data_IF_254368082684
#
_entry.id   IF_254368082684
#
_cell.length_a   1.000
_cell.length_b   1.000
_cell.length_c   1.000
_cell.angle_alpha   90.00
_cell.angle_beta   90.00
_cell.angle_gamma   90.00
#
_symmetry.space_group_name_H-M   'P 1'
#
loop_
_entity.id
_entity.type
_entity.pdbx_description
1 polymer ?
#
# COMPACT_ATOMS: atom_id res chain seq x y z
N UNK A 1 0.93 -9.05 -20.22
CA UNK A 1 0.54 -7.93 -20.27
C UNK A 1 0.31 -7.46 -19.09
N UNK A 2 -0.78 -7.40 -18.47
CA UNK A 2 -1.68 -6.74 -16.95
C UNK A 2 -0.77 -6.59 -16.19
N UNK A 3 0.53 -7.47 -15.76
CA UNK A 3 1.84 -7.91 -14.69
C UNK A 3 2.24 -6.18 -15.37
N UNK A 4 2.32 -6.03 -16.19
CA UNK A 4 3.58 -5.23 -16.46
C UNK A 4 3.05 -3.77 -16.34
N UNK A 5 1.82 -3.44 -16.46
CA UNK A 5 1.15 -2.17 -16.22
C UNK A 5 0.91 -1.98 -15.08
N UNK A 6 0.82 -3.35 -14.25
CA UNK A 6 0.83 -2.84 -12.33
C UNK A 6 2.23 -2.30 -12.03
N UNK A 7 3.50 -2.98 -12.67
CA UNK A 7 4.72 -2.79 -11.81
C UNK A 7 4.95 -1.46 -12.68
N UNK A 8 4.66 -1.13 -14.00
CA UNK A 8 4.42 0.28 -14.64
C UNK A 8 4.57 1.44 -13.44
N UNK A 9 2.75 1.44 -13.23
CA UNK A 9 2.58 2.20 -11.99
C UNK A 9 3.25 2.66 -10.58
N UNK A 10 3.55 1.13 -10.40
CA UNK A 10 4.18 1.23 -8.98
C UNK A 10 5.59 2.13 -8.52
N UNK A 11 6.47 1.60 -9.87
CA UNK A 11 7.78 2.55 -10.23
C UNK A 11 7.40 4.06 -10.57
N UNK A 12 6.37 4.46 -11.37
CA UNK A 12 5.96 5.77 -11.24
C UNK A 12 5.71 6.32 -10.44
N UNK A 13 4.91 5.56 -9.02
CA UNK A 13 4.55 6.48 -8.01
C UNK A 13 5.78 6.44 -7.01
N UNK A 14 6.86 5.51 -7.19
CA UNK A 14 8.02 5.77 -6.46
C UNK A 14 8.45 6.90 -6.78
N UNK A 15 9.30 7.03 -8.22
CA UNK A 15 9.47 7.90 -8.82
C UNK A 15 9.15 9.35 -8.26
N UNK A 16 7.92 9.38 -8.48
CA UNK A 16 7.21 10.89 -8.20
C UNK A 16 7.06 11.27 -7.02
N UNK A 17 7.72 9.99 -5.46
CA UNK A 17 7.92 11.14 -4.67
C UNK A 17 9.13 11.04 -4.39
N UNK A 18 9.88 10.28 -5.15
CA UNK A 18 11.55 10.46 -4.94
C UNK A 18 12.05 11.45 -5.77
N UNK A 19 11.30 12.45 -6.71
CA UNK A 19 11.75 13.48 -7.33
C UNK A 19 10.65 14.79 -6.51
N UNK A 20 9.95 14.48 -5.77
CA UNK A 20 9.22 15.32 -4.74
C UNK A 20 9.82 16.01 -3.85
N UNK A 21 10.37 15.03 -3.12
CA UNK A 21 11.58 15.13 -2.21
C UNK A 21 12.98 15.25 -2.08
N UNK A 22 13.56 15.21 -3.22
CA UNK A 22 15.09 15.13 -3.70
C UNK A 22 15.50 13.71 -3.03
N UNK A 23 14.83 12.15 -3.40
CA UNK A 23 15.48 11.40 -2.20
C UNK A 23 16.53 11.16 -2.85
N UNK A 24 17.58 10.74 -2.53
CA UNK A 24 18.71 10.02 -2.74
C UNK A 24 18.42 8.53 -3.84
N UNK A 25 19.20 8.10 -4.51
CA UNK A 25 19.19 6.89 -5.04
C UNK A 25 19.00 5.73 -3.93
N UNK A 26 19.63 5.65 -3.03
CA UNK A 26 19.56 4.56 -2.00
C UNK A 26 18.48 4.32 -1.37
N UNK A 27 17.45 5.60 -1.01
CA UNK A 27 16.41 5.58 -0.41
C UNK A 27 15.43 5.50 -1.13
N UNK A 28 14.33 4.16 -0.44
CA UNK A 28 12.82 4.06 -1.40
C UNK A 28 11.98 4.19 -0.45
N UNK A 29 10.82 5.32 -1.24
CA UNK A 29 9.83 5.64 -0.56
C UNK A 29 9.18 4.38 -0.60
N UNK A 30 8.25 4.18 0.51
CA UNK A 30 6.87 2.70 0.52
C UNK A 30 6.13 2.86 0.55
N UNK A 31 5.01 4.30 1.48
CA UNK A 31 4.05 4.76 1.32
C UNK A 31 4.33 6.10 1.73
N UNK A 32 3.05 6.68 1.40
CA UNK A 32 2.34 7.73 1.96
C UNK A 32 1.10 7.68 2.81
N UNK A 33 1.13 8.36 4.22
CA UNK A 33 0.06 8.50 5.11
C UNK A 33 -0.53 9.63 5.32
N UNK A 34 -1.82 9.57 4.43
CA UNK A 34 -2.28 10.84 4.72
C UNK A 34 -3.35 11.10 6.58
N UNK A 35 -3.17 11.95 6.99
CA UNK A 35 -3.55 12.31 8.53
C UNK A 35 -4.22 13.62 8.05
N UNK A 36 -5.46 13.37 8.84
CA UNK A 36 -6.37 14.66 9.08
C UNK A 36 -8.08 14.14 9.84
N UNK A 37 -9.09 15.61 9.58
CA UNK A 37 -10.20 15.36 10.39
C UNK A 37 -10.96 14.32 8.95
N UNK A 38 -11.51 13.43 9.40
CA UNK A 38 -12.80 12.87 8.34
C UNK A 38 -13.79 14.19 7.72
N UNK A 39 -13.86 14.27 6.67
CA UNK A 39 -15.02 14.78 6.20
C UNK A 39 -16.56 13.71 5.93
N UNK A 40 -16.25 12.75 6.18
CA UNK A 40 -17.33 11.59 5.77
C UNK A 40 -17.59 10.80 7.58
N UNK A 41 -18.14 9.70 7.52
CA UNK A 41 -18.29 9.07 8.48
C UNK A 41 -17.75 7.67 7.82
N UNK A 42 -17.16 7.30 8.67
CA UNK A 42 -15.76 5.80 8.71
C UNK A 42 -16.88 5.04 8.96
N UNK A 43 -17.14 3.90 8.02
CA UNK A 43 -17.91 2.58 8.27
C UNK A 43 -16.47 1.77 8.49
N UNK A 44 -16.41 1.07 9.76
CA UNK A 44 -15.42 0.05 10.06
C UNK A 44 -15.63 -1.10 9.26
N UNK A 45 -14.92 -1.52 8.89
CA UNK A 45 -15.50 -3.50 8.13
C UNK A 45 -15.01 -4.13 9.08
N UNK A 46 -15.63 -5.24 9.29
CA UNK A 46 -15.43 -6.73 9.87
C UNK A 46 -14.67 -7.50 8.88
N UNK A 47 -13.45 -7.64 9.27
CA UNK A 47 -12.48 -8.49 8.17
C UNK A 47 -12.40 -9.70 9.22
N UNK A 48 -13.05 -9.82 10.31
CA UNK A 48 -13.01 -11.36 10.74
C UNK A 48 -12.86 -12.36 9.72
N UNK A 49 -12.15 -13.76 9.75
CA UNK A 49 -12.20 -14.22 8.15
C UNK A 49 -11.82 -15.61 8.96
N UNK A 50 -12.51 -16.66 9.20
CA UNK A 50 -12.43 -18.17 9.80
C UNK A 50 -11.54 -19.18 9.32
N UNK A 51 -11.39 -18.95 7.59
CA UNK A 51 -11.06 -20.08 7.12
C UNK A 51 -9.28 -18.95 6.90
N UNK A 52 -9.19 -17.88 7.08
CA UNK A 52 -7.60 -17.86 7.35
C UNK A 52 -6.70 -18.28 8.73
N UNK A 53 -7.56 -18.91 9.62
CA UNK A 53 -6.72 -19.44 10.83
C UNK A 53 -6.51 -20.91 10.37
N UNK A 54 -5.52 -21.17 10.91
CA UNK A 54 -4.75 -22.72 10.58
C UNK A 54 -4.21 -22.97 12.02
N UNK A 55 -5.20 -24.24 12.25
CA UNK A 55 -4.52 -25.04 13.60
C UNK A 55 -3.91 -25.96 13.15
N UNK A 56 -2.46 -26.16 14.36
CA UNK A 56 -1.72 -26.76 14.44
C UNK A 56 -0.56 -27.44 13.27
N UNK A 57 -1.46 -26.94 11.92
CA UNK A 57 -0.85 -27.21 10.60
C UNK A 57 -1.59 -26.28 9.71
N UNK A 58 -0.36 -25.83 8.59
CA UNK A 58 -0.66 -24.91 7.54
C UNK A 58 -1.79 -25.22 6.60
N UNK A 59 -2.94 -25.19 6.60
CA UNK A 59 -3.79 -25.89 5.25
C UNK A 59 -3.69 -24.78 4.35
#
# INVERSE_FOLDING_TARGET
MFYKIKMDQLEDRMNYISELFDLSKNIKPYCVLPIGYSTVEINQKDRYDESRIHKEIYN
#
